data_IF_910298445690
#
_entry.id   IF_910298445690
#
_cell.length_a   1.000
_cell.length_b   1.000
_cell.length_c   1.000
_cell.angle_alpha   90.00
_cell.angle_beta   90.00
_cell.angle_gamma   90.00
#
_symmetry.space_group_name_H-M   'P 1'
#
loop_
_entity.id
_entity.type
_entity.pdbx_description
1 polymer ?
#
# COMPACT_ATOMS: atom_id res chain seq x y z
N UNK A 1 -19.71 -9.42 -2.80
CA UNK A 1 -18.74 -9.52 -1.68
C UNK A 1 -19.25 -8.69 -0.93
N UNK A 2 -19.31 -9.26 0.72
CA UNK A 2 -19.28 -8.23 1.58
C UNK A 2 -17.80 -7.62 2.46
N UNK A 3 -17.33 -6.64 2.09
CA UNK A 3 -16.25 -6.29 2.46
C UNK A 3 -16.33 -5.73 3.72
N UNK A 4 -16.45 -6.25 4.67
CA UNK A 4 -16.10 -5.54 6.18
C UNK A 4 -15.77 -4.91 6.45
N UNK A 5 -15.43 -3.53 6.60
CA UNK A 5 -14.28 -2.70 6.85
C UNK A 5 -13.37 -3.24 7.52
N UNK A 6 -12.21 -3.65 6.75
CA UNK A 6 -10.71 -3.70 8.13
C UNK A 6 -10.75 -2.80 8.54
N UNK A 7 -10.47 -2.85 9.66
CA UNK A 7 -9.90 -1.86 10.84
C UNK A 7 -8.45 -1.92 10.42
N UNK A 8 -7.97 -0.82 9.87
CA UNK A 8 -6.58 -0.74 9.58
C UNK A 8 -5.50 -0.99 11.13
N UNK A 9 -5.35 -2.10 11.00
CA UNK A 9 -4.49 -2.81 11.94
C UNK A 9 -3.12 -2.83 11.26
N UNK A 10 -1.82 -1.94 12.25
CA UNK A 10 -0.76 -1.78 11.96
C UNK A 10 -0.25 -2.76 11.41
N UNK A 11 0.60 -3.27 10.53
CA UNK A 11 1.11 -3.90 9.25
C UNK A 11 2.60 -4.64 10.22
N UNK A 12 2.52 -5.16 11.37
CA UNK A 12 3.89 -5.05 12.19
C UNK A 12 4.99 -6.19 11.35
N UNK A 13 4.46 -7.23 10.89
CA UNK A 13 5.12 -8.00 9.62
C UNK A 13 5.98 -6.82 8.70
N UNK A 14 5.04 -6.29 8.50
CA UNK A 14 5.20 -5.33 7.22
C UNK A 14 6.66 -4.28 8.00
N UNK A 15 6.40 -3.73 8.80
CA UNK A 15 7.05 -2.67 9.52
C UNK A 15 8.49 -3.57 9.94
N UNK A 16 8.51 -4.79 10.54
CA UNK A 16 9.56 -5.59 11.28
C UNK A 16 10.51 -6.01 9.60
N UNK A 17 10.14 -6.38 8.63
CA UNK A 17 10.56 -6.90 7.38
C UNK A 17 11.21 -5.60 6.04
N UNK A 18 11.40 -4.38 6.81
CA UNK A 18 11.49 -3.27 5.81
C UNK A 18 13.28 -3.68 4.90
N UNK A 19 13.35 -3.60 4.12
CA UNK A 19 14.33 -3.67 3.43
C UNK A 19 15.47 -2.47 3.83
N UNK A 20 16.22 -3.26 4.83
CA UNK A 20 17.38 -2.51 4.98
C UNK A 20 18.37 -1.68 4.48
N UNK A 21 18.94 -2.00 2.89
CA UNK A 21 19.43 -1.63 2.23
C UNK A 21 18.97 -1.52 0.87
N UNK A 22 17.96 -0.82 0.53
CA UNK A 22 17.43 -0.77 -0.58
C UNK A 22 17.35 1.07 -0.88
N UNK A 23 18.34 1.10 -1.96
CA UNK A 23 18.78 2.51 -2.39
C UNK A 23 17.12 3.33 -2.45
N UNK A 24 15.79 2.63 -3.25
CA UNK A 24 14.28 2.71 -3.46
C UNK A 24 14.18 3.11 -2.54
N UNK A 25 13.57 2.63 -1.10
CA UNK A 25 13.14 2.61 -0.17
C UNK A 25 13.69 2.83 1.24
N UNK A 26 14.14 3.65 1.88
CA UNK A 26 14.54 4.21 3.14
C UNK A 26 13.77 3.03 4.35
N UNK A 27 14.89 2.70 5.30
CA UNK A 27 14.58 2.25 6.53
C UNK A 27 13.42 3.72 6.79
N UNK A 28 12.21 3.15 7.39
CA UNK A 28 11.50 4.20 8.21
C UNK A 28 11.14 3.84 9.37
N UNK A 29 12.28 3.73 10.99
CA UNK A 29 11.92 3.28 11.83
C UNK A 29 10.80 4.17 13.07
N UNK A 30 10.51 5.37 12.18
CA UNK A 30 9.13 5.86 12.46
C UNK A 30 7.87 5.50 12.75
N UNK A 31 7.12 4.76 13.88
CA UNK A 31 6.01 3.81 12.72
C UNK A 31 4.89 4.11 12.51
N UNK A 32 4.65 5.58 13.07
CA UNK A 32 3.43 6.72 12.32
C UNK A 32 3.95 7.16 11.30
N UNK A 33 4.93 7.16 10.48
CA UNK A 33 5.23 7.71 9.07
C UNK A 33 5.71 6.62 8.28
N UNK A 34 5.55 5.24 8.63
CA UNK A 34 5.51 3.99 8.10
C UNK A 34 4.26 3.70 7.52
N UNK A 35 3.49 3.82 8.80
CA UNK A 35 2.15 3.62 9.09
C UNK A 35 1.02 4.65 7.57
N UNK A 36 1.70 5.78 7.68
CA UNK A 36 1.26 7.05 6.61
C UNK A 36 1.41 6.05 5.25
N UNK A 37 2.72 5.88 4.94
CA UNK A 37 3.25 5.82 3.52
C UNK A 37 3.18 4.25 3.54
N UNK A 38 3.04 3.30 4.30
CA UNK A 38 2.09 1.69 4.24
C UNK A 38 0.64 1.97 3.30
N UNK A 39 -0.25 2.75 4.22
CA UNK A 39 -1.56 3.23 3.64
C UNK A 39 -1.72 3.86 1.87
N UNK A 40 -0.32 4.56 1.75
CA UNK A 40 -0.46 5.16 0.48
C UNK A 40 -0.17 4.44 -0.35
N UNK A 41 0.71 3.67 -0.21
CA UNK A 41 1.18 2.27 -1.40
C UNK A 41 0.30 1.08 -1.44
N UNK A 42 -0.66 1.21 -0.84
CA UNK A 42 -1.79 0.30 -0.65
C UNK A 42 -2.99 0.79 -1.48
N UNK A 43 -2.75 1.96 -1.22
CA UNK A 43 -4.34 2.31 -1.56
C UNK A 43 -3.96 2.58 -3.46
N UNK A 44 -2.47 3.35 -3.72
CA UNK A 44 -1.99 3.29 -5.07
C UNK A 44 -2.32 1.99 -5.84
N UNK A 45 -1.56 0.59 -5.21
CA UNK A 45 -2.02 -0.93 -6.03
C UNK A 45 -3.23 -1.14 -5.96
N UNK A 46 -3.98 -0.80 -5.00
CA UNK A 46 -5.58 -0.47 -5.38
C UNK A 46 -6.00 0.48 -6.47
N UNK A 47 -5.39 1.60 -6.42
CA UNK A 47 -6.13 2.30 -7.51
C UNK A 47 -5.42 1.88 -9.06
N UNK A 48 -4.12 1.45 -8.88
CA UNK A 48 -3.38 0.76 -10.14
C UNK A 48 -4.45 -0.60 -10.56
N UNK A 49 -4.65 -1.47 -10.05
CA UNK A 49 -5.48 -2.88 -10.03
C UNK A 49 -7.04 -2.17 -10.59
N UNK A 50 -7.41 -1.21 -10.02
CA UNK A 50 -8.74 -0.60 -10.14
C UNK A 50 -8.43 -0.02 -11.48
N UNK A 51 -7.84 0.48 -12.27
CA UNK A 51 -7.65 0.71 -13.54
C UNK A 51 -7.28 -0.09 -14.51
N UNK A 52 -8.24 0.03 -15.27
CA UNK A 52 -8.67 -0.43 -16.13
C UNK A 52 -8.99 -0.35 -17.62
N UNK A 53 -7.72 -0.18 -18.07
CA UNK A 53 -7.60 0.61 -19.80
C UNK A 53 -8.35 0.35 -20.54
N UNK A 54 -8.70 -0.71 -20.48
CA UNK A 54 -9.56 -1.80 -21.97
C UNK A 54 -11.19 -1.37 -22.39
N UNK A 55 -11.85 -0.44 -21.13
CA UNK A 55 -13.05 0.10 -21.51
C UNK A 55 -13.09 1.30 -21.92
N UNK A 56 -12.32 2.00 -22.83
CA UNK A 56 -12.11 3.57 -23.11
C UNK A 56 -12.25 3.33 -24.79
N UNK A 57 -11.56 1.99 -25.25
CA UNK A 57 -11.72 2.01 -26.79
C UNK A 57 -12.28 1.43 -27.54
N UNK A 58 -13.67 1.57 -26.45
CA UNK A 58 -14.87 0.98 -27.50
C UNK A 58 -16.46 2.31 -27.86
N UNK A 59 -15.93 3.41 -28.40
CA UNK A 59 -16.84 3.76 -28.74
C UNK A 59 -17.24 4.34 -29.93
#
# INVERSE_FOLDING_TARGET
>A
MNRKPNRNHFPLWSYLNQPLFNAQTPLILRPQRFWYSHNIRHLERCWHSAYRPEEHFRS
#
